data_IF_607287059788
#
_entry.id   IF_607287059788
#
_cell.length_a   1.000
_cell.length_b   1.000
_cell.length_c   1.000
_cell.angle_alpha   90.00
_cell.angle_beta   90.00
_cell.angle_gamma   90.00
#
_symmetry.space_group_name_H-M   'P 1'
#
loop_
_entity.id
_entity.type
_entity.pdbx_description
1 polymer ?
#
# COMPACT_ATOMS: atom_id res chain seq x y z
N UNK A 1 -2.44 -43.28 9.84
CA UNK A 1 -1.15 -43.06 9.07
C UNK A 1 -2.37 -43.20 7.76
N UNK A 2 -2.53 -42.16 7.14
CA UNK A 2 -3.28 -41.62 6.29
C UNK A 2 -3.14 -40.02 5.74
N UNK A 3 -2.02 -40.12 4.77
CA UNK A 3 -1.57 -38.71 4.56
C UNK A 3 -2.38 -38.45 3.37
N UNK A 4 -3.00 -37.42 3.29
CA UNK A 4 -4.07 -36.55 2.13
C UNK A 4 -2.85 -36.30 1.56
N UNK A 5 -2.45 -35.95 -0.12
CA UNK A 5 -2.10 -35.64 -0.80
C UNK A 5 -2.41 -33.81 -0.56
N UNK A 6 -1.69 -33.02 -0.11
CA UNK A 6 -1.57 -31.77 -0.33
C UNK A 6 -0.80 -31.21 -2.14
N UNK A 7 -1.89 -31.19 -2.43
CA UNK A 7 -1.69 -31.19 -4.02
C UNK A 7 -1.63 -29.41 -3.94
N UNK A 8 -0.20 -28.70 -4.23
CA UNK A 8 0.48 -28.14 -4.01
C UNK A 8 -0.80 -26.70 -5.60
N UNK A 9 -1.75 -25.85 -4.58
CA UNK A 9 -2.36 -25.04 -5.66
C UNK A 9 -1.16 -24.08 -6.93
N UNK A 10 -1.34 -24.29 -7.84
CA UNK A 10 -1.00 -24.29 -9.10
C UNK A 10 -1.18 -22.90 -8.82
N UNK A 11 -0.26 -21.37 -8.97
CA UNK A 11 -0.33 -20.19 -9.43
C UNK A 11 -1.08 -19.13 -9.84
N UNK A 12 -1.55 -19.04 -8.48
CA UNK A 12 -3.03 -17.96 -8.13
C UNK A 12 -2.44 -17.02 -8.69
N UNK A 13 -3.28 -16.31 -9.82
CA UNK A 13 -3.64 -14.96 -10.24
C UNK A 13 -3.44 -14.22 -9.41
N UNK A 14 -2.33 -13.13 -9.49
CA UNK A 14 -2.48 -12.07 -8.41
C UNK A 14 -4.10 -11.30 -9.31
N UNK A 15 -5.16 -11.26 -8.64
CA UNK A 15 -6.40 -10.45 -9.29
C UNK A 15 -6.20 -9.23 -8.95
N UNK A 16 -6.15 -8.05 -9.33
CA UNK A 16 -5.70 -6.70 -8.93
C UNK A 16 -6.88 -6.45 -7.95
N UNK A 17 -8.68 -6.80 -8.43
CA UNK A 17 -9.17 -6.71 -7.17
C UNK A 17 -8.95 -7.20 -6.03
N UNK A 18 -8.53 -8.38 -5.96
CA UNK A 18 -8.30 -9.03 -3.98
C UNK A 18 -6.62 -7.99 -3.87
N UNK A 19 -6.06 -7.42 -4.74
CA UNK A 19 -4.87 -6.39 -4.01
C UNK A 19 -5.93 -5.34 -3.55
N UNK A 20 -6.38 -4.67 -3.90
CA UNK A 20 -8.03 -3.92 -3.98
C UNK A 20 -8.43 -3.95 -2.44
N UNK A 21 -8.49 -5.00 -2.42
CA UNK A 21 -9.79 -5.43 -1.31
C UNK A 21 -8.73 -5.27 0.03
N UNK A 22 -7.78 -6.23 -0.32
CA UNK A 22 -6.79 -6.62 0.70
C UNK A 22 -6.08 -5.20 1.42
N UNK A 23 -5.65 -4.50 0.27
CA UNK A 23 -5.30 -3.08 1.03
C UNK A 23 -5.95 -2.22 1.67
N UNK A 24 -7.09 -2.48 2.28
CA UNK A 24 -8.10 -1.07 2.64
C UNK A 24 -7.55 0.05 1.85
N UNK A 25 -7.44 0.18 1.14
CA UNK A 25 -7.28 1.96 0.04
C UNK A 25 -7.49 3.17 0.89
N UNK A 26 -8.85 3.41 1.93
CA UNK A 26 -9.21 3.79 3.17
C UNK A 26 -8.61 4.27 4.26
N UNK A 27 -7.63 3.42 4.50
CA UNK A 27 -6.33 3.57 5.40
C UNK A 27 -5.50 4.25 5.09
N UNK A 28 -4.92 4.67 3.24
CA UNK A 28 -4.21 5.43 3.26
C UNK A 28 -4.00 6.74 3.33
N UNK A 29 -5.49 7.07 2.93
CA UNK A 29 -5.80 8.61 3.07
C UNK A 29 -5.04 9.29 4.45
N UNK A 30 -5.22 9.03 5.67
CA UNK A 30 -4.61 9.87 6.40
C UNK A 30 -2.95 10.65 6.58
N UNK A 31 -2.25 8.85 6.02
CA UNK A 31 -0.70 9.85 5.33
C UNK A 31 -0.16 10.33 4.00
N UNK A 32 -1.60 9.75 3.58
CA UNK A 32 -1.29 10.77 2.20
C UNK A 32 -1.61 12.31 2.42
N UNK A 33 -2.36 12.47 2.99
CA UNK A 33 -2.90 13.96 3.08
C UNK A 33 -2.32 14.33 4.08
N UNK A 34 -1.22 13.88 5.37
CA UNK A 34 -0.48 14.22 6.27
C UNK A 34 1.12 14.84 5.40
N UNK A 35 1.22 14.25 4.12
CA UNK A 35 2.59 14.33 3.08
C UNK A 35 2.18 15.67 2.29
N UNK A 36 0.70 15.66 2.08
CA UNK A 36 0.46 16.56 1.07
C UNK A 36 1.30 18.00 2.03
N UNK A 37 0.16 17.78 3.24
CA UNK A 37 -0.14 18.98 4.29
C UNK A 37 1.53 19.83 4.10
N UNK A 38 2.53 18.59 4.96
CA UNK A 38 3.63 18.77 4.55
C UNK A 38 4.12 19.46 3.41
N UNK A 39 3.73 19.05 2.47
CA UNK A 39 4.00 19.81 1.23
C UNK A 39 3.82 21.35 0.76
N UNK A 40 2.34 21.64 0.94
CA UNK A 40 2.22 23.12 0.97
C UNK A 40 2.81 23.49 2.10
N UNK A 41 3.20 22.93 3.52
CA UNK A 41 3.57 23.89 4.70
C UNK A 41 4.53 24.59 4.34
N UNK A 42 5.90 23.41 3.42
CA UNK A 42 7.10 23.90 2.73
C UNK A 42 7.37 24.81 1.42
N UNK A 43 5.93 24.56 1.31
CA UNK A 43 5.49 25.77 -0.35
C UNK A 43 6.48 27.14 0.00
N UNK A 44 7.55 27.70 -0.95
CA UNK A 44 8.43 28.62 -1.09
C UNK A 44 8.27 28.94 -2.24
N UNK A 45 9.49 29.29 -2.60
CA UNK A 45 9.20 31.01 -4.18
C UNK A 45 9.73 29.36 -5.42
N UNK A 46 10.04 28.57 -5.00
CA UNK A 46 10.62 27.33 -6.06
C UNK A 46 9.26 26.51 -6.45
N UNK A 47 9.22 26.28 -7.91
CA UNK A 47 8.51 25.67 -8.73
C UNK A 47 7.97 23.97 -7.75
N UNK A 48 7.01 23.86 -7.58
CA UNK A 48 6.57 21.61 -7.29
C UNK A 48 7.46 21.31 -8.74
N UNK A 49 7.84 20.01 -7.80
CA UNK A 49 7.96 19.18 -8.92
C UNK A 49 6.93 18.08 -8.45
N UNK A 50 6.19 18.19 -9.06
CA UNK A 50 4.58 17.25 -9.75
C UNK A 50 5.01 16.13 -9.19
N UNK A 51 6.15 15.57 -9.85
CA UNK A 51 6.50 14.29 -9.87
C UNK A 51 6.99 13.75 -8.55
N UNK A 52 7.71 14.59 -7.64
CA UNK A 52 8.02 13.85 -6.25
C UNK A 52 7.01 14.25 -5.35
N UNK A 53 6.04 14.82 -5.33
CA UNK A 53 4.84 15.07 -4.76
C UNK A 53 4.03 14.05 -4.89
N UNK A 54 3.70 13.37 -6.56
CA UNK A 54 2.73 12.46 -6.60
C UNK A 54 4.00 11.27 -6.24
N UNK A 55 4.97 11.06 -6.90
CA UNK A 55 5.83 9.38 -5.83
C UNK A 55 5.77 9.83 -4.26
N UNK A 56 6.16 11.21 -3.71
CA UNK A 56 5.49 10.85 -2.45
C UNK A 56 4.07 10.22 -2.07
N UNK A 57 3.42 10.99 -2.52
CA UNK A 57 1.99 10.25 -2.15
C UNK A 57 1.79 8.80 -2.40
N UNK A 58 2.03 8.24 -3.39
CA UNK A 58 2.43 7.02 -3.84
C UNK A 58 3.20 6.29 -2.44
N UNK A 59 4.54 7.05 -2.01
CA UNK A 59 4.84 6.07 -0.77
C UNK A 59 4.07 6.67 0.22
N UNK A 60 3.89 7.27 0.43
CA UNK A 60 3.09 7.55 2.53
C UNK A 60 2.49 6.99 2.33
N UNK A 61 1.15 6.10 1.36
CA UNK A 61 0.28 6.11 1.12
C UNK A 61 0.21 3.96 0.66
N UNK A 62 -0.45 3.80 -0.11
CA UNK A 62 -0.22 2.24 -1.11
C UNK A 62 1.62 2.00 -0.64
N UNK A 63 2.61 2.04 -0.44
CA UNK A 63 3.40 1.16 -0.81
C UNK A 63 4.05 1.21 0.54
N UNK A 64 3.64 2.13 1.75
CA UNK A 64 4.03 2.05 3.17
C UNK A 64 3.01 1.18 3.92
N UNK A 65 1.60 2.30 3.97
CA UNK A 65 0.72 1.55 4.81
C UNK A 65 -0.08 0.66 4.14
N UNK A 66 0.03 -0.12 2.57
CA UNK A 66 -0.09 -1.36 2.12
C UNK A 66 0.85 -2.36 2.11
N UNK A 67 1.92 -2.06 2.13
CA UNK A 67 2.81 -3.12 2.67
C UNK A 67 2.97 -3.52 4.56
N UNK A 68 2.64 -2.46 5.19
CA UNK A 68 2.54 -2.82 6.79
C UNK A 68 1.13 -3.66 6.68
N UNK A 69 0.04 -3.40 6.28
CA UNK A 69 -0.81 -4.20 6.20
C UNK A 69 -1.18 -5.96 5.92
N UNK A 70 -0.32 -6.28 4.67
CA UNK A 70 0.19 -7.24 4.12
C UNK A 70 0.91 -7.84 5.39
N UNK A 71 1.97 -7.59 5.86
CA UNK A 71 2.78 -8.02 6.86
C UNK A 71 1.98 -8.22 8.92
N UNK A 72 1.12 -6.89 8.85
CA UNK A 72 -0.13 -7.43 10.04
C UNK A 72 -1.13 -8.36 9.30
N UNK A 73 -1.63 -9.10 8.01
CA UNK A 73 -2.05 -9.95 7.92
C UNK A 73 -1.51 -11.10 8.01
N UNK A 74 -0.15 -11.20 7.68
CA UNK A 74 0.42 -12.21 7.71
C UNK A 74 1.04 -12.90 9.18
N UNK A 75 1.02 -12.08 10.17
CA UNK A 75 1.21 -12.40 11.55
C UNK A 75 -0.05 -12.52 12.46
N UNK A 76 -1.03 -11.64 12.07
CA UNK A 76 -2.54 -12.40 12.61
C UNK A 76 -2.87 -14.00 11.95
N UNK A 77 -2.47 -14.49 11.51
CA UNK A 77 -2.58 -16.09 11.13
C UNK A 77 -2.08 -17.10 12.06
#
# INVERSE_FOLDING_TARGET
MSSEPQTASAGQRLEPAAIIELLKPITWFPPMWAFICGVVSGWGSAEPDWRLIVAGVMLAGPLVCGTSQAVNDWFDR
#
